data_IF_142508513401
#
_entry.id   IF_142508513401
#
_cell.length_a   1.000
_cell.length_b   1.000
_cell.length_c   1.000
_cell.angle_alpha   90.00
_cell.angle_beta   90.00
_cell.angle_gamma   90.00
#
_symmetry.space_group_name_H-M   'P 1'
#
loop_
_entity.id
_entity.type
_entity.pdbx_description
1 polymer ?
#
# COMPACT_ATOMS: atom_id res chain seq x y z
N UNK A 1 -24.65 0.85 -9.08
CA UNK A 1 -23.99 -0.75 -8.42
C UNK A 1 -22.58 -1.18 -8.66
N UNK A 2 -21.93 -1.15 -7.46
CA UNK A 2 -20.67 -1.71 -7.89
C UNK A 2 -20.70 -3.13 -7.66
N UNK A 3 -20.40 -4.18 -8.95
CA UNK A 3 -19.91 -4.92 -8.77
C UNK A 3 -18.31 -5.44 -7.84
N UNK A 4 -18.91 -5.71 -6.35
CA UNK A 4 -17.63 -6.69 -5.76
C UNK A 4 -16.95 -7.12 -6.66
N UNK A 5 -15.57 -7.22 -6.82
CA UNK A 5 -14.98 -7.59 -7.35
C UNK A 5 -14.42 -9.12 -6.01
N UNK A 6 -15.00 -9.79 -6.39
CA UNK A 6 -14.99 -11.14 -5.35
C UNK A 6 -13.68 -11.81 -6.43
N UNK A 7 -12.96 -12.27 -5.39
CA UNK A 7 -11.34 -13.15 -5.68
C UNK A 7 -12.43 -14.60 -5.30
N UNK A 8 -12.70 -15.63 -6.45
CA UNK A 8 -13.03 -16.56 -6.13
C UNK A 8 -11.69 -18.14 -6.10
N UNK A 9 -11.92 -18.56 -5.28
CA UNK A 9 -11.19 -19.78 -5.34
C UNK A 9 -11.24 -20.96 -6.35
N UNK A 10 -10.12 -21.72 -7.15
CA UNK A 10 -10.22 -22.36 -7.99
C UNK A 10 -11.29 -23.26 -7.82
N UNK A 11 -11.74 -24.15 -6.81
CA UNK A 11 -13.22 -25.06 -6.44
C UNK A 11 -13.97 -23.92 -7.08
N UNK A 12 -14.37 -22.56 -6.49
CA UNK A 12 -15.47 -22.39 -6.86
C UNK A 12 -15.57 -21.77 -8.54
N UNK A 13 -14.61 -21.50 -8.70
CA UNK A 13 -14.61 -21.44 -10.41
C UNK A 13 -14.87 -22.75 -11.20
N UNK A 14 -14.59 -23.70 -10.71
CA UNK A 14 -14.71 -25.14 -11.40
C UNK A 14 -16.19 -25.35 -11.03
N UNK A 15 -16.86 -25.26 -9.88
CA UNK A 15 -18.40 -25.37 -9.60
C UNK A 15 -19.06 -24.66 -10.46
N UNK A 16 -18.61 -23.09 -10.67
CA UNK A 16 -19.46 -21.88 -11.55
C UNK A 16 -19.58 -22.57 -12.88
N UNK A 17 -18.52 -23.34 -13.36
CA UNK A 17 -18.59 -23.70 -14.56
C UNK A 17 -19.21 -25.32 -15.21
N UNK A 18 -19.85 -25.87 -13.62
CA UNK A 18 -20.44 -26.89 -14.31
C UNK A 18 -18.68 -28.28 -13.82
N UNK A 19 -18.05 -27.93 -13.95
CA UNK A 19 -17.29 -28.89 -13.79
C UNK A 19 -16.64 -29.35 -12.38
N UNK A 20 -16.66 -30.85 -12.37
CA UNK A 20 -16.12 -31.66 -11.35
C UNK A 20 -14.47 -30.95 -10.71
N UNK A 21 -14.40 -30.32 -9.64
CA UNK A 21 -12.98 -30.16 -9.17
C UNK A 21 -12.06 -31.20 -8.95
N UNK A 22 -10.71 -31.85 -8.74
CA UNK A 22 -10.56 -32.46 -8.64
C UNK A 22 -9.38 -32.17 -6.91
N UNK A 23 -9.79 -33.26 -5.88
CA UNK A 23 -8.84 -32.71 -4.36
C UNK A 23 -8.16 -31.71 -4.65
N UNK A 24 -8.07 -30.10 -4.11
CA UNK A 24 -7.08 -29.60 -3.69
C UNK A 24 -5.70 -29.85 -3.12
N UNK A 25 -4.67 -29.23 -3.32
CA UNK A 25 -3.51 -29.17 -2.12
C UNK A 25 -2.68 -30.37 -3.36
N UNK A 26 -2.96 -30.71 -4.23
CA UNK A 26 -2.49 -32.04 -5.18
C UNK A 26 -1.63 -30.39 -6.07
N UNK A 27 -0.16 -30.34 -6.46
CA UNK A 27 0.00 -29.70 -7.50
C UNK A 27 -0.66 -30.23 -8.67
N UNK A 28 -0.77 -31.54 -9.09
CA UNK A 28 -0.94 -31.85 -10.56
C UNK A 28 -2.94 -31.56 -10.83
N UNK A 29 -3.43 -31.84 -9.56
CA UNK A 29 -4.69 -31.66 -9.67
C UNK A 29 -5.12 -29.96 -9.96
N UNK A 30 -4.05 -29.14 -9.24
CA UNK A 30 -4.80 -27.98 -8.74
C UNK A 30 -3.85 -27.31 -10.35
N UNK A 31 -3.13 -27.92 -11.62
CA UNK A 31 -2.60 -27.74 -12.69
C UNK A 31 -4.03 -28.27 -13.55
N UNK A 32 -3.98 -29.03 -13.60
CA UNK A 32 -6.04 -29.84 -14.50
C UNK A 32 -6.75 -28.86 -13.90
N UNK A 33 -7.06 -28.57 -12.77
CA UNK A 33 -8.30 -27.74 -12.42
C UNK A 33 -8.04 -26.19 -13.36
N UNK A 34 -7.07 -25.65 -13.15
CA UNK A 34 -6.33 -24.33 -13.67
C UNK A 34 -6.76 -24.37 -15.28
N UNK A 35 -6.59 -25.44 -15.73
CA UNK A 35 -6.28 -25.55 -17.37
C UNK A 35 -7.96 -25.52 -17.81
N UNK A 36 -8.47 -26.55 -17.21
CA UNK A 36 -9.92 -26.54 -17.33
C UNK A 36 -10.79 -24.99 -16.99
N UNK A 37 -10.58 -24.42 -15.97
CA UNK A 37 -11.28 -23.14 -16.12
C UNK A 37 -10.20 -22.21 -17.10
N UNK A 38 -9.23 -22.29 -17.55
CA UNK A 38 -8.64 -21.21 -18.65
C UNK A 38 -9.55 -21.85 -20.19
N UNK A 39 -9.69 -23.10 -20.46
CA UNK A 39 -10.35 -23.99 -21.71
C UNK A 39 -11.80 -23.13 -21.67
N UNK A 40 -12.69 -22.60 -20.51
CA UNK A 40 -13.81 -22.12 -20.26
C UNK A 40 -13.76 -20.42 -20.59
N UNK A 41 -12.36 -19.83 -20.42
CA UNK A 41 -12.43 -18.42 -20.53
C UNK A 41 -11.96 -17.70 -21.84
N UNK A 42 -12.94 -16.98 -22.17
CA UNK A 42 -12.50 -16.05 -23.04
C UNK A 42 -11.03 -15.20 -23.13
N UNK A 43 -9.92 -16.24 -23.51
CA UNK A 43 -8.24 -15.47 -22.88
C UNK A 43 -8.19 -14.30 -23.21
N UNK A 44 -8.77 -14.09 -24.62
CA UNK A 44 -8.35 -13.08 -25.38
C UNK A 44 -9.02 -11.22 -25.29
N UNK A 45 -10.14 -11.96 -24.56
CA UNK A 45 -10.94 -10.72 -24.12
C UNK A 45 -10.79 -10.65 -22.30
N UNK A 46 -9.89 -11.44 -21.59
CA UNK A 46 -9.65 -11.57 -20.08
C UNK A 46 -8.60 -10.66 -20.77
N UNK A 47 -7.15 -10.79 -21.36
CA UNK A 47 -6.26 -10.17 -21.49
C UNK A 47 -6.51 -9.11 -21.82
N UNK A 48 -7.17 -8.53 -23.05
CA UNK A 48 -7.69 -7.57 -23.04
C UNK A 48 -8.20 -6.63 -22.15
N UNK A 49 -9.02 -7.22 -21.22
CA UNK A 49 -10.04 -6.59 -19.91
C UNK A 49 -8.65 -5.85 -18.99
N UNK A 50 -7.27 -7.05 -18.77
CA UNK A 50 -6.29 -6.93 -17.74
C UNK A 50 -5.42 -5.88 -18.42
N UNK A 51 -5.02 -5.83 -19.37
CA UNK A 51 -4.19 -5.41 -20.18
C UNK A 51 -4.64 -3.47 -20.12
N UNK A 52 -5.92 -3.46 -20.05
CA UNK A 52 -6.99 -1.83 -20.17
C UNK A 52 -6.99 -1.55 -18.61
N UNK A 53 -7.36 -2.86 -17.93
CA UNK A 53 -7.28 -2.29 -16.19
C UNK A 53 -5.65 -2.32 -16.02
N UNK A 54 -4.85 -2.38 -16.18
CA UNK A 54 -3.28 -2.66 -15.78
C UNK A 54 -2.78 -1.40 -16.22
N UNK A 55 -3.35 -0.63 -17.57
CA UNK A 55 -3.20 0.88 -18.50
C UNK A 55 -3.78 1.93 -17.39
N UNK A 56 -5.46 1.30 -16.49
CA UNK A 56 -6.12 2.09 -16.21
C UNK A 56 -5.40 2.24 -14.49
N UNK A 57 -4.68 1.27 -14.07
CA UNK A 57 -3.91 1.12 -12.64
C UNK A 57 -2.53 2.04 -13.20
N UNK A 58 -1.95 1.85 -14.38
CA UNK A 58 -0.76 3.02 -14.45
C UNK A 58 -1.26 4.38 -13.98
N UNK A 59 -2.38 4.14 -14.41
CA UNK A 59 -3.06 5.87 -14.18
C UNK A 59 -3.03 6.43 -12.73
N UNK A 60 -3.20 5.23 -11.55
CA UNK A 60 -2.44 5.65 -11.00
C UNK A 60 -0.68 6.02 -10.47
N UNK A 61 -0.37 6.36 -11.52
CA UNK A 61 1.00 6.99 -11.87
C UNK A 61 2.01 6.50 -11.00
N UNK A 62 2.33 5.30 -10.86
CA UNK A 62 3.32 4.76 -9.70
C UNK A 62 4.84 5.28 -10.61
N UNK A 63 5.09 6.19 -10.33
CA UNK A 63 6.56 7.04 -10.92
C UNK A 63 7.96 5.85 -10.31
N UNK A 64 8.01 5.61 -9.59
CA UNK A 64 8.83 4.75 -9.13
C UNK A 64 8.24 3.73 -7.73
N UNK A 65 9.45 2.42 -7.54
CA UNK A 65 8.98 1.32 -6.68
C UNK A 65 10.54 0.69 -6.01
N UNK A 66 10.88 1.43 -4.79
CA UNK A 66 12.12 0.98 -4.26
C UNK A 66 12.09 -0.39 -3.54
N UNK A 67 12.93 -1.13 -3.24
CA UNK A 67 13.08 -1.91 -2.59
C UNK A 67 14.11 -2.33 -1.98
N UNK A 68 14.90 -1.37 -0.66
CA UNK A 68 15.88 -1.35 -0.21
C UNK A 68 16.35 -2.69 -0.24
N UNK A 69 17.67 -3.26 -0.56
CA UNK A 69 18.04 -4.79 0.67
C UNK A 69 18.33 -4.34 1.78
N UNK A 70 17.92 -3.82 2.44
CA UNK A 70 18.26 -3.34 3.77
C UNK A 70 17.14 -3.68 4.66
N UNK A 71 17.57 -4.09 6.49
CA UNK A 71 16.75 -4.17 7.27
C UNK A 71 17.01 -3.54 8.32
N UNK A 72 16.06 -3.36 9.36
CA UNK A 72 15.91 -2.23 9.57
C UNK A 72 15.28 -2.94 11.27
N UNK A 73 16.12 -2.69 12.64
CA UNK A 73 15.70 -3.29 14.03
C UNK A 73 14.11 -2.50 14.29
N UNK A 74 14.13 -1.30 14.09
CA UNK A 74 12.89 -0.47 13.96
C UNK A 74 11.91 0.41 12.85
N UNK A 75 10.42 0.15 13.14
CA UNK A 75 9.95 1.29 11.42
C UNK A 75 10.61 1.93 11.94
N UNK A 76 11.09 3.13 13.24
CA UNK A 76 11.70 4.50 13.12
C UNK A 76 13.13 4.51 12.44
N UNK A 77 13.85 3.41 13.16
CA UNK A 77 15.13 3.43 12.41
C UNK A 77 14.73 3.61 10.65
N UNK A 78 14.42 3.11 10.18
CA UNK A 78 13.73 3.00 8.66
C UNK A 78 13.47 4.16 8.61
N UNK A 79 12.61 4.88 9.46
CA UNK A 79 12.48 6.77 8.71
C UNK A 79 12.98 7.47 9.24
N UNK A 80 14.29 7.36 9.71
CA UNK A 80 15.50 8.13 9.59
C UNK A 80 16.35 8.33 8.95
N UNK A 81 16.39 7.38 8.09
CA UNK A 81 17.33 6.28 6.82
C UNK A 81 16.77 7.81 6.10
N UNK A 82 18.18 8.35 5.41
CA UNK A 82 18.15 9.62 4.51
C UNK A 82 17.90 8.80 3.70
N UNK A 83 18.35 7.39 3.37
CA UNK A 83 18.40 6.77 1.48
C UNK A 83 17.10 6.54 1.08
N UNK A 84 16.42 6.26 2.22
CA UNK A 84 15.05 5.62 2.20
C UNK A 84 14.14 7.18 1.61
N UNK A 85 14.30 7.85 2.52
CA UNK A 85 13.56 9.33 2.59
C UNK A 85 13.77 10.26 2.11
N UNK A 86 14.94 10.29 0.97
CA UNK A 86 15.65 11.33 0.39
C UNK A 86 15.49 10.34 -1.10
N UNK A 87 14.86 10.91 -2.01
CA UNK A 87 14.99 10.53 -3.48
C UNK A 87 15.19 11.86 -4.45
N UNK A 88 15.55 10.92 -5.48
CA UNK A 88 15.37 12.16 -6.83
C UNK A 88 14.43 11.93 -7.73
N UNK A 89 13.55 13.39 -8.46
CA UNK A 89 12.96 13.37 -8.98
C UNK A 89 12.45 12.80 -9.81
N UNK A 90 11.48 12.02 -10.37
CA UNK A 90 11.71 10.53 -11.17
C UNK A 90 11.32 11.82 -12.82
N UNK A 91 11.14 13.06 -12.68
CA UNK A 91 10.43 13.56 -14.14
C UNK A 91 12.05 14.52 -14.36
N UNK A 92 12.50 15.03 -13.28
CA UNK A 92 13.96 16.23 -13.35
C UNK A 92 15.43 15.59 -13.09
N UNK A 93 15.45 14.75 -12.03
CA UNK A 93 16.48 13.78 -11.62
C UNK A 93 16.62 14.73 -10.21
N UNK A 94 15.85 16.06 -10.18
CA UNK A 94 16.37 16.67 -8.79
C UNK A 94 16.00 16.18 -7.53
N UNK A 95 16.41 16.91 -6.15
CA UNK A 95 16.07 16.07 -4.74
C UNK A 95 15.14 16.33 -4.74
N UNK A 96 14.30 15.68 -3.76
CA UNK A 96 12.89 15.29 -3.35
C UNK A 96 12.78 15.13 -1.99
N UNK A 97 12.53 16.31 -0.91
CA UNK A 97 12.50 16.36 0.32
C UNK A 97 11.00 15.76 0.63
N UNK A 98 10.89 14.59 1.88
CA UNK A 98 9.88 14.08 2.34
C UNK A 98 9.47 15.10 3.64
N UNK A 99 8.21 15.79 3.65
CA UNK A 99 7.92 16.46 4.78
C UNK A 99 6.56 16.02 5.07
N UNK A 100 6.61 15.89 6.82
CA UNK A 100 4.86 15.23 7.34
C UNK A 100 4.57 13.78 7.29
N UNK A 101 5.93 12.77 7.68
CA UNK A 101 5.34 11.39 7.56
C UNK A 101 3.69 11.12 8.84
N UNK A 102 3.17 10.45 7.85
CA UNK A 102 2.35 10.18 8.63
C UNK A 102 1.92 8.63 9.13
N UNK A 103 1.43 8.04 9.66
CA UNK A 103 0.89 6.40 10.14
C UNK A 103 -0.12 6.54 9.55
N UNK A 104 -0.01 5.69 8.26
CA UNK A 104 -1.50 5.55 7.63
C UNK A 104 -2.21 4.08 8.06
N UNK A 105 -1.55 3.40 8.99
CA UNK A 105 -1.78 1.90 10.06
C UNK A 105 -0.72 1.34 10.33
N UNK A 106 -0.41 -0.17 10.83
CA UNK A 106 0.25 -0.92 11.56
C UNK A 106 1.61 -1.03 10.63
N UNK A 107 1.71 -0.77 9.37
CA UNK A 107 2.93 -1.08 8.23
C UNK A 107 3.06 -0.34 7.39
N UNK A 108 2.01 1.09 7.42
CA UNK A 108 2.47 1.17 5.80
C UNK A 108 2.21 2.97 6.84
N UNK A 109 3.22 3.95 6.10
CA UNK A 109 3.28 5.30 6.41
C UNK A 109 3.45 6.22 4.60
N UNK A 110 2.84 7.29 5.06
CA UNK A 110 2.70 8.20 3.86
C UNK A 110 3.11 9.70 4.19
N UNK A 111 3.66 10.31 3.00
CA UNK A 111 4.17 11.70 3.48
C UNK A 111 4.15 12.49 1.86
N UNK A 112 4.25 13.62 1.32
CA UNK A 112 4.10 14.54 0.47
C UNK A 112 5.99 14.28 0.42
N UNK A 113 6.30 14.39 -0.93
CA UNK A 113 7.25 14.54 -1.16
C UNK A 113 7.58 15.55 -2.13
N UNK A 114 8.28 16.76 -1.95
CA UNK A 114 8.42 18.23 -2.84
C UNK A 114 9.68 18.01 -3.34
N UNK A 115 9.46 18.24 -4.84
CA UNK A 115 10.86 18.62 -5.47
C UNK A 115 11.01 19.95 -5.84
N UNK A 116 12.32 20.25 -5.99
CA UNK A 116 12.92 21.50 -6.04
C UNK A 116 12.09 22.56 -7.29
N UNK A 117 12.06 21.78 -8.09
CA UNK A 117 11.26 22.30 -9.32
C UNK A 117 9.60 22.37 -8.99
N UNK A 118 9.11 21.96 -7.98
CA UNK A 118 7.67 22.16 -7.68
C UNK A 118 6.74 20.83 -8.36
N UNK A 119 7.33 19.65 -8.11
CA UNK A 119 6.29 18.59 -8.42
C UNK A 119 6.08 18.33 -7.61
N UNK A 120 5.32 17.37 -6.99
CA UNK A 120 4.87 16.91 -5.77
C UNK A 120 4.55 15.66 -6.14
N UNK A 121 4.75 14.66 -5.03
CA UNK A 121 4.78 13.23 -4.72
C UNK A 121 3.82 12.60 -3.76
N UNK A 122 2.81 11.51 -4.00
CA UNK A 122 2.71 11.04 -2.71
C UNK A 122 3.48 9.52 -2.22
N UNK A 123 3.87 9.70 -1.22
CA UNK A 123 5.07 8.80 -0.78
C UNK A 123 4.27 7.99 -0.08
N UNK A 124 4.65 6.18 -0.41
CA UNK A 124 3.84 5.51 0.62
C UNK A 124 5.08 4.48 0.83
N UNK A 125 5.42 4.18 2.08
CA UNK A 125 6.65 3.73 2.83
C UNK A 125 5.69 2.06 3.50
N UNK A 126 5.89 1.13 2.64
CA UNK A 126 5.47 -0.63 3.32
C UNK A 126 6.28 -1.04 4.19
N UNK A 127 6.10 -1.68 5.55
CA UNK A 127 6.83 -2.35 6.24
C UNK A 127 6.65 -3.53 5.87
N UNK A 128 7.59 -4.60 6.41
CA UNK A 128 7.64 -6.08 6.08
C UNK A 128 8.16 -6.63 7.63
N UNK A 129 7.30 -7.25 8.40
CA UNK A 129 7.85 -7.95 9.60
C UNK A 129 8.62 -9.01 9.26
N UNK A 130 10.02 -9.23 9.92
CA UNK A 130 10.71 -10.54 9.52
C UNK A 130 10.55 -11.41 10.63
N UNK A 131 10.75 -12.60 11.00
CA UNK A 131 10.65 -13.36 12.35
C UNK A 131 11.62 -13.17 12.77
N UNK A 132 12.69 -12.65 12.42
CA UNK A 132 14.19 -12.48 13.86
C UNK A 132 13.66 -10.46 14.10
N UNK A 133 12.26 -10.72 14.07
CA UNK A 133 11.76 -9.28 14.32
C UNK A 133 12.25 -7.95 13.91
N UNK A 134 12.99 -7.80 12.88
CA UNK A 134 13.73 -6.81 11.84
C UNK A 134 12.49 -6.24 10.73
N UNK A 135 12.52 -5.37 10.41
CA UNK A 135 11.69 -4.91 8.97
C UNK A 135 12.31 -4.41 7.86
N UNK A 136 11.58 -4.87 6.76
CA UNK A 136 12.15 -4.61 5.56
C UNK A 136 11.20 -3.37 5.47
N UNK A 137 11.50 -2.49 4.55
CA UNK A 137 10.87 -1.48 3.76
C UNK A 137 10.84 -1.13 2.01
N UNK A 138 9.32 -1.06 2.09
CA UNK A 138 9.28 -0.38 -0.08
C UNK A 138 9.09 0.93 0.24
N UNK A 139 9.69 1.39 -0.71
CA UNK A 139 8.94 2.99 -0.99
C UNK A 139 8.22 2.75 -2.09
N UNK A 140 6.89 3.34 -2.49
CA UNK A 140 6.67 3.78 -3.66
C UNK A 140 6.17 5.15 -4.01
N UNK A 141 6.65 5.72 -5.16
CA UNK A 141 6.26 6.88 -5.47
C UNK A 141 5.40 7.01 -6.51
N UNK A 142 4.48 7.90 -6.34
CA UNK A 142 2.93 8.05 -6.82
C UNK A 142 2.63 9.57 -7.25
N UNK A 143 3.20 9.93 -8.48
CA UNK A 143 2.77 11.25 -8.79
C UNK A 143 1.23 12.17 -8.60
N UNK A 144 1.64 12.91 -7.71
CA UNK A 144 0.32 13.51 -6.87
C UNK A 144 -0.81 13.86 -8.09
N UNK A 145 -1.50 13.57 -7.34
CA UNK A 145 -3.34 13.64 -7.99
C UNK A 145 -4.41 14.48 -6.85
N UNK A 146 -5.47 14.74 -7.08
CA UNK A 146 -6.58 15.45 -6.13
C UNK A 146 -6.97 14.23 -5.37
N UNK A 147 -6.90 13.18 -5.97
CA UNK A 147 -7.17 11.85 -4.71
C UNK A 147 -6.01 11.53 -3.71
N UNK A 148 -5.08 11.55 -4.44
CA UNK A 148 -3.63 11.00 -3.09
C UNK A 148 -3.93 12.61 -2.21
N UNK A 149 -3.61 13.57 -2.67
CA UNK A 149 -4.13 15.13 -2.04
C UNK A 149 -5.08 15.05 -0.99
N UNK A 150 -6.46 14.75 -1.23
CA UNK A 150 -7.30 14.62 -0.27
C UNK A 150 -7.22 13.99 0.69
N UNK A 151 -6.83 12.20 0.39
CA UNK A 151 -6.33 11.50 1.48
C UNK A 151 -5.45 11.88 2.03
N UNK A 152 -4.13 12.25 1.91
CA UNK A 152 -2.96 13.05 2.56
C UNK A 152 -3.73 13.83 3.47
N UNK A 153 -4.44 14.75 3.12
CA UNK A 153 -5.24 15.88 4.05
C UNK A 153 -5.47 15.35 5.34
N UNK A 154 -6.68 14.25 4.91
CA UNK A 154 -7.86 13.60 6.06
C UNK A 154 -6.97 12.76 6.68
N UNK A 155 -5.75 12.65 6.30
CA UNK A 155 -4.67 10.97 7.21
C UNK A 155 -4.41 12.46 7.92
N UNK A 156 -3.98 13.72 7.62
CA UNK A 156 -2.88 14.50 8.33
C UNK A 156 -3.97 15.36 9.46
N UNK A 157 -5.25 15.83 8.71
CA UNK A 157 -6.05 16.41 10.29
C UNK A 157 -6.96 15.14 11.28
N UNK A 158 -6.90 13.98 10.66
CA UNK A 158 -6.68 13.20 11.90
C UNK A 158 -6.28 12.93 13.09
N UNK A 159 -5.14 12.46 12.08
CA UNK A 159 -3.66 12.85 12.81
C UNK A 159 -3.32 13.92 14.34
N UNK A 160 -3.72 15.08 13.65
CA UNK A 160 -3.55 16.13 14.46
C UNK A 160 -4.74 16.60 15.69
N UNK A 161 -5.66 15.90 15.47
CA UNK A 161 -6.79 15.80 16.19
C UNK A 161 -6.48 14.77 17.30
N UNK A 162 -5.77 13.66 16.69
CA UNK A 162 -5.57 12.14 17.87
C UNK A 162 -4.68 13.41 18.96
N UNK A 163 -3.61 13.91 18.07
CA UNK A 163 -2.53 14.15 19.15
C UNK A 163 -2.79 15.13 20.02
N UNK A 164 -3.96 16.69 20.02
CA UNK A 164 -4.52 17.16 20.62
C UNK A 164 -5.03 16.43 21.96
N UNK A 165 -6.42 15.52 21.61
CA UNK A 165 -7.10 14.53 22.43
C UNK A 165 -6.49 13.95 23.11
N UNK A 166 -5.07 13.34 22.63
CA UNK A 166 -3.59 13.03 23.70
C UNK A 166 -3.20 14.03 24.66
N UNK A 167 -2.94 14.97 24.29
CA UNK A 167 -2.55 16.18 24.59
C UNK A 167 -3.47 16.70 26.12
N UNK A 168 -4.42 16.64 25.73
CA UNK A 168 -5.82 16.82 26.34
C UNK A 168 -5.81 16.03 27.65
N UNK A 169 -6.09 14.89 26.87
CA UNK A 169 -6.27 13.62 27.87
C UNK A 169 -5.20 13.73 29.62
N UNK A 170 -3.83 14.00 28.85
CA UNK A 170 -2.24 14.07 29.67
C UNK A 170 -2.19 15.33 30.69
N UNK A 171 -3.15 16.14 30.32
CA UNK A 171 -3.30 17.79 30.84
C UNK A 171 -3.88 17.50 32.17
N UNK A 172 -5.31 16.40 31.51
CA UNK A 172 -6.46 16.16 32.88
C UNK A 172 -5.69 15.36 33.84
N UNK A 173 -4.59 14.09 33.59
CA UNK A 173 -4.54 13.59 34.37
C UNK A 173 -3.31 14.31 34.90
N UNK A 174 -2.54 15.18 34.73
CA UNK A 174 -1.75 16.26 35.49
C UNK A 174 -2.40 17.14 36.28
N UNK A 175 -3.82 17.48 36.24
CA UNK A 175 -4.63 18.63 37.13
C UNK A 175 -5.54 17.61 38.19
N UNK A 176 -5.01 15.98 38.11
CA UNK A 176 -5.65 14.98 38.91
C UNK A 176 -7.24 14.96 38.56
N UNK A 177 -8.00 15.30 37.40
CA UNK A 177 -9.27 15.31 37.32
C UNK A 177 -9.73 14.16 36.69
N UNK A 178 -8.64 12.72 36.50
CA UNK A 178 -9.04 11.21 35.93
C UNK A 178 -7.96 10.67 37.25
N UNK A 179 -9.01 9.94 37.99
CA UNK A 179 -8.89 8.82 39.00
C UNK A 179 -8.36 7.55 38.00
N UNK A 180 -7.52 7.05 38.33
CA UNK A 180 -7.11 5.63 37.73
C UNK A 180 -8.24 5.21 38.58
N UNK A 181 -9.22 4.43 37.79
CA UNK A 181 -10.13 3.47 38.52
C UNK A 181 -9.78 2.28 38.03
#
# INVERSE_FOLDING_TARGET
>A
MSKEQRQYSLSDAMERLGQDALPSHDALHDARNTVTVCMHLDMVRGLAEYNATKKRNKLNKVAETLRPDKFYPTRMNALEDTELINFYCPLCGKNVVCNGILRQNTDKYICIGKCENGDEFFVRFKFTKWPDETFSVSRIIYEMDDEHRNYYNIRKQQAEEARISALEYLAAIEQGELHNG
#
